data_IF_812831183426
#
_entry.id   IF_812831183426
#
_cell.length_a   1.000
_cell.length_b   1.000
_cell.length_c   1.000
_cell.angle_alpha   90.00
_cell.angle_beta   90.00
_cell.angle_gamma   90.00
#
_symmetry.space_group_name_H-M   'P 1'
#
loop_
_entity.id
_entity.type
_entity.pdbx_description
1 polymer ?
#
# COMPACT_ATOMS: atom_id res chain seq x y z
N UNK A 1 -7.95 14.24 8.49
CA UNK A 1 -8.15 13.03 9.10
C UNK A 1 -6.65 12.44 8.19
N UNK A 2 -6.67 11.78 6.76
CA UNK A 2 -5.92 10.95 6.50
C UNK A 2 -5.56 11.91 4.88
N UNK A 3 -5.93 13.12 4.65
CA UNK A 3 -6.08 14.07 3.10
C UNK A 3 -4.91 14.56 3.19
N UNK A 4 -3.95 14.36 2.22
CA UNK A 4 -2.08 15.02 2.13
C UNK A 4 -1.53 14.52 3.28
N UNK A 5 -1.25 12.93 3.69
CA UNK A 5 -1.06 12.52 4.51
C UNK A 5 0.10 11.48 4.02
N UNK A 6 1.21 11.29 4.38
CA UNK A 6 1.92 9.78 3.75
C UNK A 6 1.62 8.96 4.87
N UNK A 7 1.14 7.24 4.80
CA UNK A 7 0.66 6.56 5.01
C UNK A 7 1.87 5.01 4.73
N UNK A 8 2.05 4.47 5.50
CA UNK A 8 2.71 3.15 5.58
C UNK A 8 1.82 2.38 6.08
N UNK A 9 1.45 1.21 5.32
CA UNK A 9 0.91 -0.20 5.59
C UNK A 9 1.80 -1.09 5.25
N UNK A 10 2.04 -1.64 6.72
CA UNK A 10 3.18 -3.16 6.75
C UNK A 10 2.52 -4.49 7.12
N UNK A 11 2.67 -5.36 5.84
CA UNK A 11 1.69 -6.74 5.86
C UNK A 11 0.99 -5.82 4.76
N UNK A 12 0.93 -4.73 4.00
CA UNK A 12 -0.08 -4.35 3.40
C UNK A 12 -0.78 -5.13 2.04
N UNK A 13 -0.28 -6.23 1.88
CA UNK A 13 -0.66 -7.57 1.08
C UNK A 13 -1.26 -9.19 1.79
N UNK A 14 -1.75 -8.59 3.13
CA UNK A 14 -2.50 -9.38 3.48
C UNK A 14 -4.04 -8.70 2.98
N UNK A 15 -5.27 -9.59 3.49
CA UNK A 15 -6.28 -9.71 3.55
C UNK A 15 -7.29 -7.53 3.83
N UNK A 16 -6.62 -7.75 5.25
CA UNK A 16 -6.33 -6.65 6.13
C UNK A 16 -5.99 -5.27 5.19
N UNK A 17 -4.78 -5.48 4.87
CA UNK A 17 -4.10 -4.21 4.17
C UNK A 17 -4.77 -3.71 2.62
N UNK A 18 -4.94 -4.83 2.43
CA UNK A 18 -5.71 -4.91 0.75
C UNK A 18 -7.20 -4.00 0.96
N UNK A 19 -8.16 -4.85 1.87
CA UNK A 19 -9.52 -3.69 2.40
C UNK A 19 -8.82 -2.62 2.69
N UNK A 20 -8.19 -2.14 3.19
CA UNK A 20 -7.69 -0.94 4.16
C UNK A 20 -7.18 0.04 2.62
N UNK A 21 -6.42 -0.63 2.41
CA UNK A 21 -6.00 0.29 1.09
C UNK A 21 -7.17 0.61 -0.01
N UNK A 22 -7.93 -0.53 -0.28
CA UNK A 22 -9.56 0.09 -0.82
C UNK A 22 -10.02 0.95 -0.61
N UNK A 23 -10.04 1.18 1.04
CA UNK A 23 -11.49 2.33 1.81
C UNK A 23 -10.31 3.72 2.26
N UNK A 24 -9.26 3.42 1.70
CA UNK A 24 -8.31 4.99 2.09
C UNK A 24 -8.20 5.52 0.54
N UNK A 25 -8.54 4.74 -0.21
CA UNK A 25 -8.44 5.28 -1.71
C UNK A 25 -9.47 5.73 -1.80
N UNK A 26 -10.70 5.01 -2.16
CA UNK A 26 -12.11 5.49 -1.90
C UNK A 26 -12.59 7.10 -1.01
N UNK A 27 -11.64 6.71 0.03
CA UNK A 27 -12.66 8.12 0.86
C UNK A 27 -11.86 9.13 1.21
N UNK A 28 -10.79 8.93 0.94
CA UNK A 28 -9.73 10.19 1.15
C UNK A 28 -8.43 9.81 -0.11
N UNK A 29 -7.70 11.40 -0.20
CA UNK A 29 -6.73 11.61 -1.09
C UNK A 29 -5.12 11.92 -0.19
N UNK A 30 -4.47 10.66 -0.02
CA UNK A 30 -3.35 11.05 0.89
C UNK A 30 -2.38 11.44 -0.28
N UNK A 31 -1.19 11.97 0.56
CA UNK A 31 -0.10 12.27 -0.56
C UNK A 31 0.60 11.34 -0.93
N UNK A 32 0.99 10.50 -0.04
CA UNK A 32 1.53 9.03 -0.39
C UNK A 32 1.22 8.06 0.20
N UNK A 33 0.73 6.67 -0.71
CA UNK A 33 0.60 5.73 0.77
C UNK A 33 1.11 4.20 0.14
N UNK A 34 1.95 3.93 0.98
CA UNK A 34 3.45 3.03 0.77
C UNK A 34 2.70 1.19 1.24
N UNK A 35 2.84 0.37 0.78
CA UNK A 35 2.50 -0.96 0.91
C UNK A 35 4.02 -1.08 0.76
N UNK A 36 3.85 -1.96 2.33
CA UNK A 36 4.96 -2.52 2.58
C UNK A 36 4.77 -4.42 2.83
N UNK A 37 5.77 -4.95 2.33
CA UNK A 37 5.11 -6.68 2.63
C UNK A 37 6.54 -7.25 2.11
N UNK A 38 7.24 -8.61 2.19
CA UNK A 38 7.97 -9.34 1.91
C UNK A 38 7.61 -10.29 0.57
N UNK A 39 6.15 -10.81 0.57
CA UNK A 39 5.46 -11.25 -0.64
C UNK A 39 5.63 -10.68 -2.07
N UNK A 40 6.73 -10.66 -2.69
CA UNK A 40 6.79 -10.39 -4.29
C UNK A 40 5.18 -10.58 -4.94
N UNK A 41 5.54 -11.60 -5.14
CA UNK A 41 3.77 -12.52 -5.81
C UNK A 41 2.47 -11.72 -5.26
N UNK A 42 2.28 -11.38 -4.45
CA UNK A 42 1.07 -10.95 -3.56
C UNK A 42 1.14 -9.35 -3.88
N UNK A 43 2.62 -8.83 -3.81
CA UNK A 43 2.36 -7.31 -3.89
C UNK A 43 1.77 -7.27 -5.35
N UNK A 44 2.71 -8.08 -6.45
CA UNK A 44 2.09 -8.19 -8.09
C UNK A 44 0.83 -7.99 -8.75
N UNK A 45 0.25 -9.18 -7.39
CA UNK A 45 -0.74 -9.14 -7.84
C UNK A 45 -2.23 -8.43 -7.31
N UNK A 46 -1.63 -7.68 -5.90
CA UNK A 46 -1.98 -5.94 -6.11
C UNK A 46 -1.95 -5.15 -6.31
N UNK A 47 -1.02 -4.98 -7.24
CA UNK A 47 -0.45 -4.16 -8.08
C UNK A 47 -1.30 -4.09 -9.66
N UNK A 48 -1.78 -4.71 -10.08
CA UNK A 48 -2.83 -5.27 -10.72
C UNK A 48 -4.30 -4.38 -10.81
N UNK A 49 -4.62 -4.85 -9.44
CA UNK A 49 -5.39 -3.95 -9.27
C UNK A 49 -5.37 -2.56 -8.44
N UNK A 50 -4.42 -1.91 -8.16
CA UNK A 50 -4.22 -0.83 -7.93
C UNK A 50 -2.84 -0.18 -8.46
N UNK A 51 -3.40 -0.32 -9.43
CA UNK A 51 -1.80 0.35 -10.70
C UNK A 51 -1.57 1.87 -9.75
N UNK A 52 -0.17 2.06 -10.00
CA UNK A 52 0.11 3.13 -10.05
C UNK A 52 -0.50 4.46 -11.54
N UNK A 53 -0.33 4.02 -12.38
CA UNK A 53 -1.81 4.70 -13.12
C UNK A 53 -2.99 4.85 -12.95
N UNK A 54 -3.55 4.20 -11.93
CA UNK A 54 -4.62 4.74 -11.48
C UNK A 54 -5.18 5.62 -10.27
N UNK A 55 -3.79 4.86 -9.48
CA UNK A 55 -3.64 5.79 -8.31
C UNK A 55 -1.86 6.45 -7.94
N UNK A 56 -1.15 7.13 -8.96
CA UNK A 56 -0.22 8.20 -8.59
C UNK A 56 0.45 7.89 -7.11
N UNK A 57 -0.83 8.24 -6.24
CA UNK A 57 -0.04 8.16 -4.50
C UNK A 57 0.32 6.94 -4.09
N UNK A 58 0.05 5.57 -4.70
CA UNK A 58 0.85 4.31 -4.22
C UNK A 58 2.56 3.81 -4.39
N UNK A 59 3.16 3.49 -3.37
CA UNK A 59 4.00 3.05 -3.95
C UNK A 59 4.37 1.36 -3.16
N UNK A 60 4.98 0.48 -3.82
CA UNK A 60 5.30 -0.93 -3.25
C UNK A 60 6.84 -0.70 -2.95
N UNK A 61 6.63 -1.25 -1.82
CA UNK A 61 8.39 -1.90 -1.19
C UNK A 61 8.23 -3.48 -0.50
N UNK A 62 9.18 -3.96 -1.34
CA UNK A 62 9.57 -5.18 -0.81
C UNK A 62 10.82 -4.84 0.62
N UNK A 63 10.26 -5.53 1.57
CA UNK A 63 10.96 -5.81 2.97
C UNK A 63 10.43 -6.33 4.35
N UNK A 64 11.30 -6.79 4.85
CA UNK A 64 11.02 -7.34 6.50
C UNK A 64 10.67 -6.37 7.64
N UNK A 65 9.86 -6.40 8.34
CA UNK A 65 9.69 -5.46 9.02
C UNK A 65 10.19 -5.93 10.28
N UNK A 66 11.25 -7.32 10.58
CA UNK A 66 12.16 -7.70 11.38
C UNK A 66 13.46 -7.01 11.04
N UNK A 67 13.60 -6.58 9.80
CA UNK A 67 14.92 -6.21 9.75
C UNK A 67 15.03 -4.83 9.99
N UNK A 68 15.83 -4.07 10.95
CA UNK A 68 16.36 -3.32 11.61
C UNK A 68 17.47 -2.08 10.79
N UNK A 69 17.91 -2.50 9.72
CA UNK A 69 18.36 -1.48 8.94
C UNK A 69 17.90 -0.36 8.11
#
# INVERSE_FOLDING_TARGET
MLNNKTILITGGTGSFGKKCTETILKRFKPKKLIIFSRDELKQFEMEQVFSHKKYPCIRYFIGDVRDKE
#
